data_IF_586846522447
#
_entry.id   IF_586846522447
#
_cell.length_a   1.000
_cell.length_b   1.000
_cell.length_c   1.000
_cell.angle_alpha   90.00
_cell.angle_beta   90.00
_cell.angle_gamma   90.00
#
_symmetry.space_group_name_H-M   'P 1'
#
loop_
_entity.id
_entity.type
_entity.pdbx_description
1 polymer ?
#
# COMPACT_ATOMS: atom_id res chain seq x y z
N UNK A 1 -0.01 -7.11 14.29
CA UNK A 1 -0.78 -7.87 13.57
C UNK A 1 0.41 -8.31 12.20
N UNK A 2 0.55 -9.48 11.71
CA UNK A 2 1.22 -9.74 10.85
C UNK A 2 0.79 -9.28 9.19
N UNK A 3 1.59 -9.04 8.66
CA UNK A 3 1.46 -8.53 7.10
C UNK A 3 1.11 -9.38 6.27
N UNK A 4 0.73 -10.84 6.75
CA UNK A 4 0.12 -11.76 6.02
C UNK A 4 -1.85 -11.79 6.12
N UNK A 5 -1.88 -10.89 6.90
CA UNK A 5 -3.76 -10.99 6.71
C UNK A 5 -4.18 -9.99 5.77
N UNK A 6 -3.63 -8.94 4.79
CA UNK A 6 -3.63 -7.88 3.91
C UNK A 6 -4.45 -8.47 2.57
N UNK A 7 -4.39 -9.73 1.92
CA UNK A 7 -4.77 -10.09 0.99
C UNK A 7 -5.59 -11.53 1.41
N UNK A 8 -4.92 -12.51 2.38
CA UNK A 8 -6.27 -13.45 2.69
C UNK A 8 -7.47 -13.13 2.85
N UNK A 9 -7.87 -11.74 3.54
CA UNK A 9 -9.48 -11.79 3.28
C UNK A 9 -10.13 -10.95 2.25
N UNK A 10 -9.41 -10.62 1.11
CA UNK A 10 -10.24 -10.66 -0.31
C UNK A 10 -10.22 -11.47 -0.99
N UNK A 11 -11.58 -11.88 -1.04
CA UNK A 11 -12.18 -12.89 -2.25
C UNK A 11 -12.30 -12.80 -3.62
N UNK A 12 -11.55 -11.44 -3.96
CA UNK A 12 -11.45 -11.07 -5.39
C UNK A 12 -10.49 -11.89 -5.71
N UNK A 13 -10.93 -12.00 -7.32
CA UNK A 13 -10.05 -12.46 -8.93
C UNK A 13 -8.80 -11.89 -8.99
N UNK A 14 -9.46 -10.62 -9.54
CA UNK A 14 -8.38 -9.54 -10.48
C UNK A 14 -7.59 -8.86 -9.02
N UNK A 15 -6.30 -9.06 -9.68
CA UNK A 15 -4.93 -8.74 -8.87
C UNK A 15 -5.18 -7.14 -8.82
N UNK A 16 -6.16 -6.19 -9.50
CA UNK A 16 -6.13 -4.73 -9.59
C UNK A 16 -7.45 -4.22 -8.09
N UNK A 17 -8.20 -5.58 -8.03
CA UNK A 17 -9.42 -4.99 -7.01
C UNK A 17 -8.67 -5.86 -5.73
N UNK A 18 -8.00 -6.88 -5.76
CA UNK A 18 -7.62 -7.05 -4.70
C UNK A 18 -6.30 -5.56 -3.94
N UNK A 19 -5.55 -5.27 -4.73
CA UNK A 19 -5.24 -3.80 -4.92
C UNK A 19 -5.55 -2.95 -3.58
N UNK A 20 -6.71 -2.51 -4.38
CA UNK A 20 -7.83 -1.17 -4.17
C UNK A 20 -8.35 -1.67 -2.62
N UNK A 21 -8.83 -3.08 -2.58
CA UNK A 21 -8.85 -3.29 -1.24
C UNK A 21 -7.92 -3.28 -0.25
N UNK A 22 -6.46 -3.62 -0.43
CA UNK A 22 -5.40 -3.48 0.44
C UNK A 22 -5.44 -1.66 0.15
N UNK A 23 -5.01 -0.77 -0.63
CA UNK A 23 -5.29 0.10 -0.33
C UNK A 23 -6.25 0.81 0.29
N UNK A 24 -7.59 1.04 0.04
CA UNK A 24 -8.52 0.83 0.83
C UNK A 24 -8.61 1.04 2.01
N UNK A 25 -7.99 -0.50 2.72
CA UNK A 25 -8.03 -0.98 4.37
C UNK A 25 -7.28 -0.11 5.13
N UNK A 26 -7.72 0.61 6.22
CA UNK A 26 -6.99 1.34 7.36
C UNK A 26 -7.35 0.42 9.01
N UNK A 27 -7.16 -0.36 8.76
CA UNK A 27 -7.42 -1.18 9.99
C UNK A 27 -6.15 -1.40 10.55
N UNK A 28 -5.00 -1.38 9.80
CA UNK A 28 -3.54 -1.82 9.91
C UNK A 28 -3.27 -0.91 10.77
N UNK A 29 -2.16 -0.93 11.84
CA UNK A 29 -0.80 -0.33 12.20
C UNK A 29 -0.39 0.37 11.30
N UNK A 30 0.55 1.78 10.77
CA UNK A 30 0.93 2.23 10.22
C UNK A 30 2.08 2.92 10.16
N UNK A 31 2.53 3.10 11.67
CA UNK A 31 3.42 3.90 12.24
C UNK A 31 4.70 3.17 11.84
N UNK A 32 4.70 2.30 11.47
CA UNK A 32 6.42 1.67 11.60
C UNK A 32 6.77 2.38 10.08
N UNK A 33 6.09 3.01 9.71
CA UNK A 33 6.15 3.82 8.19
C UNK A 33 6.46 5.72 8.55
N UNK A 34 6.36 5.80 9.35
CA UNK A 34 6.40 7.13 10.24
C UNK A 34 7.70 7.82 9.60
N UNK A 35 8.47 7.43 9.79
CA UNK A 35 9.99 7.77 9.89
C UNK A 35 10.54 7.98 8.45
N UNK A 36 10.11 6.86 7.19
CA UNK A 36 9.74 6.92 5.67
C UNK A 36 8.73 7.70 5.18
N UNK A 37 7.91 8.30 6.11
CA UNK A 37 6.55 9.18 5.38
C UNK A 37 6.78 10.62 5.71
N UNK A 38 7.15 10.70 6.84
CA UNK A 38 6.81 11.91 7.66
C UNK A 38 7.43 13.15 7.33
N UNK A 39 8.72 12.63 6.67
CA UNK A 39 9.25 13.82 5.88
C UNK A 39 9.32 13.84 4.52
N UNK A 40 8.52 13.38 3.89
CA UNK A 40 7.94 13.29 2.41
C UNK A 40 7.67 14.94 1.92
N UNK A 41 8.51 15.39 1.25
CA UNK A 41 8.28 16.81 0.42
C UNK A 41 6.97 17.08 -0.31
N UNK A 42 6.15 17.16 0.07
CA UNK A 42 4.77 17.31 -1.25
C UNK A 42 3.88 18.47 -0.75
N UNK A 43 3.09 18.58 -2.13
CA UNK A 43 2.00 19.73 -1.82
C UNK A 43 1.08 19.79 -0.23
N UNK A 44 0.50 20.30 -0.54
CA UNK A 44 -0.66 20.06 0.79
C UNK A 44 -2.19 19.81 -0.41
N UNK A 45 -2.86 18.59 0.56
CA UNK A 45 -2.72 18.67 2.00
C UNK A 45 -1.78 17.23 2.57
N UNK A 46 -0.66 17.56 2.97
CA UNK A 46 0.66 16.82 3.79
C UNK A 46 0.07 15.63 4.18
N UNK A 47 -0.85 16.02 5.15
CA UNK A 47 -1.44 14.45 6.05
C UNK A 47 -1.97 13.58 4.83
N UNK A 48 -2.83 13.99 4.02
CA UNK A 48 -3.47 12.61 3.38
C UNK A 48 -2.58 12.31 2.17
N UNK A 49 -1.19 12.86 1.85
CA UNK A 49 -0.16 12.13 1.04
C UNK A 49 0.56 11.64 1.99
N UNK A 50 1.00 11.63 3.59
CA UNK A 50 1.47 10.87 4.63
C UNK A 50 1.12 9.56 4.56
N UNK A 51 -0.48 9.24 4.58
CA UNK A 51 -1.39 8.55 5.08
C UNK A 51 -1.26 7.39 3.73
N UNK A 52 -1.16 8.22 2.62
CA UNK A 52 -0.86 7.08 0.84
C UNK A 52 0.21 6.88 1.02
N UNK A 53 1.40 7.22 1.32
CA UNK A 53 3.08 7.15 1.71
C UNK A 53 2.80 5.49 2.20
N UNK A 54 2.04 5.90 3.45
CA UNK A 54 2.29 4.63 4.77
C UNK A 54 1.60 3.34 4.18
N UNK A 55 0.45 3.20 3.44
CA UNK A 55 -0.24 2.67 2.57
C UNK A 55 0.32 1.88 1.39
N UNK A 56 1.37 2.99 0.65
CA UNK A 56 2.18 2.27 -0.33
C UNK A 56 3.18 1.40 0.25
N UNK A 57 4.39 1.98 1.14
CA UNK A 57 5.36 1.22 1.99
C UNK A 57 4.41 0.18 2.26
N UNK A 58 3.79 -0.33 3.14
CA UNK A 58 2.60 -1.17 3.59
C UNK A 58 2.32 -2.61 2.52
N UNK A 59 1.75 -2.17 1.33
CA UNK A 59 1.91 -2.92 0.11
C UNK A 59 3.07 -3.44 -0.50
N UNK A 60 4.10 -2.50 -0.90
CA UNK A 60 5.09 -3.00 -1.03
C UNK A 60 5.90 -3.79 -0.37
N UNK A 61 6.00 -3.79 1.13
CA UNK A 61 6.68 -5.07 2.06
C UNK A 61 5.98 -6.03 1.91
N UNK A 62 4.48 -5.89 1.36
CA UNK A 62 3.75 -7.17 1.49
C UNK A 62 3.82 -7.86 -0.09
N UNK A 63 4.71 -7.14 -1.09
CA UNK A 63 4.69 -7.77 -2.22
C UNK A 63 6.16 -8.34 -2.54
N UNK A 64 7.09 -7.60 -1.10
CA UNK A 64 8.02 -8.20 -1.46
C UNK A 64 8.56 -10.06 -0.64
N UNK A 65 7.82 -10.19 0.32
CA UNK A 65 7.12 -11.31 1.15
C UNK A 65 6.74 -12.45 0.20
N UNK A 66 6.23 -11.90 -0.88
CA UNK A 66 5.13 -13.07 -1.94
C UNK A 66 6.39 -13.26 -3.18
N UNK A 67 7.99 -12.68 -2.95
CA UNK A 67 9.12 -12.98 -3.83
C UNK A 67 8.44 -12.27 -5.71
N UNK A 68 7.56 -11.55 -5.69
CA UNK A 68 6.99 -11.32 -7.02
C UNK A 68 7.17 -10.19 -7.29
N UNK A 69 8.58 -10.02 -7.91
CA UNK A 69 8.87 -8.81 -8.92
C UNK A 69 8.39 -8.28 -9.91
N UNK A 70 7.80 -8.96 -10.54
CA UNK A 70 6.81 -8.52 -11.79
C UNK A 70 5.74 -7.76 -11.08
N UNK A 71 5.00 -7.63 -9.77
CA UNK A 71 4.42 -6.80 -9.57
C UNK A 71 5.01 -5.73 -9.22
N UNK A 72 5.99 -5.20 -8.76
CA UNK A 72 6.14 -3.50 -8.43
C UNK A 72 5.91 -2.95 -9.55
N UNK A 73 6.33 -2.86 -11.05
CA UNK A 73 5.53 -2.29 -12.00
C UNK A 73 4.37 -2.43 -12.17
N UNK A 74 3.05 -3.44 -12.52
CA UNK A 74 2.25 -3.47 -12.15
C UNK A 74 1.24 -2.29 -10.86
N UNK A 75 1.96 -2.50 -9.65
CA UNK A 75 1.61 -1.86 -8.52
C UNK A 75 1.84 -0.42 -9.17
N UNK A 76 3.42 0.29 -9.60
CA UNK A 76 3.03 1.36 -10.04
C UNK A 76 2.12 1.72 -10.96
N UNK A 77 1.88 1.01 -11.59
CA UNK A 77 0.81 1.70 -12.42
C UNK A 77 -0.85 1.23 -11.83
N UNK A 78 -0.69 0.62 -11.12
CA UNK A 78 -2.54 0.46 -10.22
C UNK A 78 -2.24 1.61 -9.21
N UNK A 79 -1.15 1.75 -8.80
CA UNK A 79 -1.08 3.07 -7.77
C UNK A 79 -1.12 4.76 -8.55
N UNK A 80 -0.99 4.54 -9.57
CA UNK A 80 -1.41 5.90 -10.30
C UNK A 80 -2.70 5.72 -10.76
N UNK A 81 -3.64 4.80 -10.96
CA UNK A 81 -5.01 5.13 -11.29
C UNK A 81 -5.74 5.13 -9.75
N UNK A 82 -5.43 4.81 -8.52
CA UNK A 82 -5.70 4.91 -7.58
C UNK A 82 -5.61 6.06 -6.88
N UNK A 83 -4.82 7.27 -7.24
CA UNK A 83 -4.44 8.77 -7.01
C UNK A 83 -5.81 9.82 -7.14
#
# INVERSE_FOLDING_TARGET
MSSQNLFSNSTKELFSEKFYDAMNNDSSDLSKYDNECNDIHVHNPKDKMIKICKKYLRYLEYCKLLHNENSLYKVSILFNYWL
#
